data_IF_435445613805
#
_entry.id   IF_435445613805
#
_cell.length_a   1.000
_cell.length_b   1.000
_cell.length_c   1.000
_cell.angle_alpha   90.00
_cell.angle_beta   90.00
_cell.angle_gamma   90.00
#
_symmetry.space_group_name_H-M   'P 1'
#
loop_
_entity.id
_entity.type
_entity.pdbx_description
1 polymer ?
#
# COMPACT_ATOMS: atom_id res chain seq x y z
N UNK A 1 4.58 19.90 22.93
CA UNK A 1 4.70 18.27 22.56
C UNK A 1 4.51 18.05 20.70
N UNK A 2 6.00 18.46 20.06
CA UNK A 2 5.96 18.39 18.86
C UNK A 2 6.82 17.25 18.23
N UNK A 3 6.63 15.97 18.64
CA UNK A 3 7.95 14.78 17.74
C UNK A 3 7.23 14.07 16.60
N UNK A 4 6.32 14.70 16.27
CA UNK A 4 5.56 13.75 15.12
C UNK A 4 5.64 13.69 13.28
N UNK A 5 7.05 14.92 13.24
CA UNK A 5 7.58 15.09 11.80
C UNK A 5 8.40 13.74 11.61
N UNK A 6 8.44 13.02 12.05
CA UNK A 6 9.39 11.65 11.59
C UNK A 6 8.46 11.05 10.80
N UNK A 7 8.19 11.30 9.12
CA UNK A 7 7.91 10.97 7.92
C UNK A 7 8.36 9.30 8.05
N UNK A 8 7.99 8.37 8.73
CA UNK A 8 8.61 7.20 8.50
C UNK A 8 8.01 6.86 6.90
N UNK A 9 9.43 6.38 6.22
CA UNK A 9 8.96 5.84 4.66
C UNK A 9 7.96 4.72 4.41
N UNK A 10 7.75 4.06 5.37
CA UNK A 10 7.11 3.03 5.76
C UNK A 10 5.42 3.35 5.78
N UNK A 11 5.15 4.29 6.87
CA UNK A 11 4.18 5.63 7.09
C UNK A 11 3.42 5.53 5.44
N UNK A 12 4.36 6.33 4.21
CA UNK A 12 3.64 6.72 3.87
C UNK A 12 3.08 5.41 2.78
N UNK A 13 3.80 4.79 2.39
CA UNK A 13 3.94 3.51 1.86
C UNK A 13 2.59 2.79 2.25
N UNK A 14 2.23 2.33 3.69
CA UNK A 14 1.22 1.81 4.41
C UNK A 14 -0.06 2.99 4.09
N UNK A 15 0.00 4.26 4.03
CA UNK A 15 -1.43 4.83 3.42
C UNK A 15 -1.47 4.66 1.98
N UNK A 16 -0.43 4.58 1.07
CA UNK A 16 -0.54 3.98 -0.48
C UNK A 16 -1.24 2.34 -0.43
N UNK A 17 -0.61 1.96 0.48
CA UNK A 17 -0.98 0.27 0.04
C UNK A 17 -3.09 0.16 0.50
N UNK A 18 -2.97 0.98 1.28
CA UNK A 18 -4.65 1.05 2.22
C UNK A 18 -5.31 1.81 1.13
N UNK A 19 -4.89 3.00 0.24
CA UNK A 19 -5.86 3.45 -0.86
C UNK A 19 -5.93 2.41 -2.06
N UNK A 20 -4.56 1.83 -2.50
CA UNK A 20 -4.66 0.74 -3.42
C UNK A 20 -5.76 -0.53 -3.50
N UNK A 21 -6.24 -0.97 -2.30
CA UNK A 21 -6.80 -1.53 -1.47
C UNK A 21 -8.08 -1.00 -1.55
N UNK A 22 -8.82 -0.13 -1.13
CA UNK A 22 -9.69 0.59 -0.98
C UNK A 22 -10.02 0.68 -2.91
N UNK A 23 -9.04 0.87 -3.38
CA UNK A 23 -9.95 1.09 -5.21
C UNK A 23 -10.06 0.04 -5.84
N UNK A 24 -9.08 -1.36 -5.12
CA UNK A 24 -9.68 -2.75 -5.49
C UNK A 24 -10.85 -3.37 -4.96
N UNK A 25 -11.25 -2.69 -3.78
CA UNK A 25 -12.51 -3.53 -3.52
C UNK A 25 -13.63 -2.80 -4.07
N UNK A 26 -13.83 -1.46 -4.60
CA UNK A 26 -14.36 -0.52 -5.31
C UNK A 26 -14.35 -1.10 -6.71
N UNK A 27 -13.70 -1.70 -7.21
CA UNK A 27 -13.62 -2.41 -8.63
C UNK A 27 -14.06 -3.61 -8.79
N UNK A 28 -13.87 -4.59 -7.31
CA UNK A 28 -13.94 -5.76 -7.37
C UNK A 28 -15.35 -5.82 -7.20
N UNK A 29 -16.06 -4.82 -6.42
CA UNK A 29 -17.72 -4.41 -6.37
C UNK A 29 -18.40 -4.14 -7.72
N UNK A 30 -17.74 -3.35 -8.80
CA UNK A 30 -18.16 -3.33 -9.89
C UNK A 30 -17.85 -4.68 -10.81
N UNK A 31 -17.46 -5.84 -10.81
CA UNK A 31 -17.05 -6.94 -11.36
C UNK A 31 -16.02 -7.12 -12.21
N UNK A 32 -14.81 -5.91 -12.25
CA UNK A 32 -13.53 -5.65 -13.43
C UNK A 32 -13.25 -6.15 -12.91
N UNK A 33 -12.45 -7.57 -13.04
CA UNK A 33 -11.64 -8.77 -12.64
C UNK A 33 -10.33 -8.37 -12.93
N UNK A 34 -10.06 -7.33 -13.98
CA UNK A 34 -8.31 -7.47 -14.68
C UNK A 34 -8.10 -6.23 -14.08
N UNK A 35 -8.80 -4.80 -13.47
CA UNK A 35 -8.71 -3.58 -13.18
C UNK A 35 -8.55 -4.13 -11.78
N UNK A 36 -9.02 -5.07 -10.81
CA UNK A 36 -9.02 -5.63 -9.74
C UNK A 36 -7.80 -6.16 -9.64
N UNK A 37 -7.38 -7.40 -10.16
CA UNK A 37 -6.11 -7.57 -10.53
C UNK A 37 -5.03 -6.84 -10.23
N UNK A 38 -5.12 -5.71 -11.47
CA UNK A 38 -3.86 -4.75 -11.80
C UNK A 38 -3.25 -4.13 -10.31
N UNK A 39 -4.75 -3.68 -9.63
CA UNK A 39 -4.72 -2.80 -8.62
C UNK A 39 -4.16 -3.61 -7.45
N UNK A 40 -4.36 -4.79 -7.13
CA UNK A 40 -4.21 -5.72 -5.87
C UNK A 40 -2.41 -5.60 -6.59
N UNK A 41 -2.04 -6.10 -7.70
CA UNK A 41 -0.41 -6.10 -7.88
C UNK A 41 0.24 -4.62 -7.71
N UNK A 42 -0.31 -3.98 -7.54
CA UNK A 42 0.45 -2.34 -7.97
C UNK A 42 0.27 -2.76 -6.18
N UNK A 43 -0.54 -2.82 -4.67
CA UNK A 43 -0.87 -2.99 -3.81
C UNK A 43 0.37 -3.78 -3.36
N UNK A 44 0.54 -5.39 -4.05
CA UNK A 44 1.78 -6.31 -3.43
C UNK A 44 2.76 -5.71 -3.66
N UNK A 45 3.11 -4.90 -4.57
CA UNK A 45 4.59 -3.74 -4.57
C UNK A 45 4.57 -3.06 -3.80
N UNK A 46 3.72 -2.47 -3.20
CA UNK A 46 4.20 -1.41 -2.24
C UNK A 46 4.28 -2.35 -0.70
N UNK A 47 3.66 -3.40 -0.75
CA UNK A 47 3.82 -4.34 0.74
C UNK A 47 5.18 -4.97 0.76
N UNK A 48 5.78 -4.92 -0.56
CA UNK A 48 7.31 -5.71 -0.99
C UNK A 48 8.28 -4.80 -0.19
N UNK A 49 8.29 -3.26 -1.08
CA UNK A 49 9.01 -2.32 -0.26
C UNK A 49 8.65 -2.27 1.02
N UNK A 50 7.51 -2.30 1.43
CA UNK A 50 7.60 -2.46 3.26
C UNK A 50 8.46 -3.10 3.86
N UNK A 51 7.91 -4.28 3.56
CA UNK A 51 8.65 -5.90 3.74
C UNK A 51 10.04 -5.73 3.79
N UNK A 52 10.84 -4.66 2.42
CA UNK A 52 12.47 -4.80 2.40
C UNK A 52 12.79 -3.31 2.92
N UNK A 53 12.15 -2.31 3.65
CA UNK A 53 12.77 -1.40 4.47
C UNK A 53 12.87 -1.71 5.93
N UNK A 54 12.03 -2.84 6.28
CA UNK A 54 11.82 -3.24 7.32
C UNK A 54 12.77 -4.24 7.46
N UNK A 55 12.97 -5.07 6.64
CA UNK A 55 14.05 -5.79 6.50
C UNK A 55 15.62 -5.06 6.39
N UNK A 56 15.70 -4.12 5.95
CA UNK A 56 16.84 -3.57 5.79
C UNK A 56 17.30 -3.24 7.67
N UNK A 57 16.13 -2.47 8.06
CA UNK A 57 16.09 -1.88 9.22
C UNK A 57 16.48 -2.84 10.51
N UNK A 58 16.71 -3.96 10.50
CA UNK A 58 16.99 -5.52 11.23
C UNK A 58 18.55 -5.51 11.50
#
# INVERSE_FOLDING_TARGET
MFSFLKSNPVDKLNKQYQRLMKEARDIQRSGDIKAFAAKTAEADAILKKIEEINNEKA
#
